data_IF_191709495615
#
_entry.id   IF_191709495615
#
_cell.length_a   1.000
_cell.length_b   1.000
_cell.length_c   1.000
_cell.angle_alpha   90.00
_cell.angle_beta   90.00
_cell.angle_gamma   90.00
#
_symmetry.space_group_name_H-M   'P 1'
#
loop_
_entity.id
_entity.type
_entity.pdbx_description
1 polymer ?
#
# COMPACT_ATOMS: atom_id res chain seq x y z
N UNK A 1 1.93 9.15 -6.54
CA UNK A 1 1.54 10.29 -6.33
C UNK A 1 0.08 10.31 -7.09
N UNK A 2 -0.73 10.55 -6.72
CA UNK A 2 -2.12 10.82 -7.58
C UNK A 2 -2.46 12.28 -7.14
N UNK A 3 -2.34 12.47 -8.53
CA UNK A 3 -2.74 14.18 -9.26
C UNK A 3 -4.04 14.90 -9.18
N UNK A 4 -5.10 13.49 -9.14
CA UNK A 4 -6.59 13.88 -9.06
C UNK A 4 -6.95 13.50 -7.55
N UNK A 5 -6.22 13.30 -7.00
CA UNK A 5 -6.44 13.03 -5.25
C UNK A 5 -7.22 11.37 -5.00
N UNK A 6 -7.22 10.97 -6.40
CA UNK A 6 -8.25 9.92 -6.50
C UNK A 6 -7.81 8.52 -5.90
N UNK A 7 -6.86 8.59 -5.20
CA UNK A 7 -6.06 7.75 -4.28
C UNK A 7 -5.38 8.26 -3.15
N UNK A 8 -5.31 8.15 -1.73
CA UNK A 8 -4.57 9.36 -1.07
C UNK A 8 -4.65 7.77 0.41
N UNK A 9 -3.26 7.76 1.13
CA UNK A 9 -2.78 7.12 1.88
C UNK A 9 -3.23 7.99 3.02
N UNK A 10 -3.78 7.72 3.84
CA UNK A 10 -3.90 8.36 5.72
C UNK A 10 -2.67 7.34 6.17
N UNK A 11 -2.90 8.07 7.81
CA UNK A 11 -2.29 7.30 8.88
C UNK A 11 -2.90 6.02 9.12
N UNK A 12 -4.21 5.05 8.51
CA UNK A 12 -4.83 3.82 9.20
C UNK A 12 -5.33 3.53 7.81
N UNK A 13 -5.29 4.28 6.69
CA UNK A 13 -6.04 3.82 5.67
C UNK A 13 -5.52 4.15 4.11
N UNK A 14 -5.87 3.56 3.21
CA UNK A 14 -5.76 3.53 1.84
C UNK A 14 -7.31 4.31 1.19
N UNK A 15 -7.32 5.41 1.20
CA UNK A 15 -8.61 6.00 0.63
C UNK A 15 -8.57 5.91 -1.16
N UNK A 16 -9.63 5.11 -1.38
CA UNK A 16 -9.67 5.20 -3.34
C UNK A 16 -11.26 5.88 -3.45
N UNK A 17 -11.19 6.69 -4.34
CA UNK A 17 -12.50 7.15 -5.20
C UNK A 17 -12.41 6.94 -6.58
N UNK A 18 -12.56 6.53 -6.64
CA UNK A 18 -12.88 5.85 -8.42
C UNK A 18 -13.58 7.08 -9.28
N UNK A 19 -14.58 7.80 -8.90
CA UNK A 19 -15.01 8.74 -9.41
C UNK A 19 -14.09 10.54 -9.97
N UNK A 20 -13.00 10.04 -9.49
CA UNK A 20 -12.45 11.02 -9.37
C UNK A 20 -11.23 10.28 -10.06
N UNK A 21 -10.91 9.50 -10.39
CA UNK A 21 -9.50 8.92 -10.96
C UNK A 21 -9.86 8.96 -12.77
N UNK A 22 -9.21 9.56 -13.10
CA UNK A 22 -8.93 10.08 -14.61
C UNK A 22 -8.38 8.77 -15.83
N UNK A 23 -7.62 7.93 -14.89
CA UNK A 23 -6.78 6.59 -15.01
C UNK A 23 -5.59 7.33 -15.99
N UNK A 24 -4.90 8.68 -15.23
CA UNK A 24 -3.74 9.39 -15.29
C UNK A 24 -2.09 7.91 -15.33
N UNK A 25 -2.69 7.12 -14.62
CA UNK A 25 -1.28 5.83 -14.10
C UNK A 25 -0.22 6.36 -13.37
N UNK A 26 -0.21 7.44 -12.91
CA UNK A 26 0.85 8.27 -11.92
C UNK A 26 0.87 7.25 -10.89
N UNK A 27 -0.13 7.04 -10.16
CA UNK A 27 -0.41 5.52 -8.96
C UNK A 27 0.25 4.56 -9.15
N UNK A 28 0.38 4.02 -10.62
CA UNK A 28 1.16 3.07 -10.85
C UNK A 28 2.62 2.69 -11.24
N UNK A 29 2.86 3.69 -12.20
CA UNK A 29 4.31 4.32 -12.53
C UNK A 29 5.31 4.49 -10.91
N UNK A 30 4.86 4.83 -10.38
CA UNK A 30 5.30 4.88 -9.09
C UNK A 30 5.54 3.92 -8.13
N UNK A 31 4.70 2.89 -8.25
CA UNK A 31 4.51 1.81 -6.80
C UNK A 31 5.48 0.44 -7.71
N UNK A 32 7.06 0.50 -6.65
CA UNK A 32 7.80 0.01 -6.65
C UNK A 32 7.84 -1.72 -6.79
N UNK A 33 6.91 -1.41 -5.46
CA UNK A 33 5.90 -3.34 -5.17
C UNK A 33 4.88 -3.61 -6.48
N UNK A 34 4.77 -2.90 -7.32
CA UNK A 34 3.63 -3.20 -8.95
C UNK A 34 2.33 -3.28 -8.12
N UNK A 35 1.98 -2.90 -6.73
CA UNK A 35 0.66 -3.33 -5.45
C UNK A 35 -0.57 -2.48 -6.58
N UNK A 36 -0.36 -1.76 -7.18
CA UNK A 36 -1.45 -1.29 -8.16
C UNK A 36 -1.74 -1.69 -9.37
N UNK A 37 -3.32 -1.60 -9.94
CA UNK A 37 -3.07 -1.55 -11.45
C UNK A 37 -5.28 -0.67 -11.49
N UNK A 38 -4.76 -0.02 -12.53
CA UNK A 38 -6.03 0.74 -13.00
C UNK A 38 -6.35 -0.19 -13.83
N UNK A 39 -7.91 -0.85 -13.91
CA UNK A 39 -8.95 -1.58 -14.90
C UNK A 39 -10.15 -0.51 -14.85
N UNK A 40 -10.80 -0.26 -16.21
CA UNK A 40 -11.70 0.27 -16.47
C UNK A 40 -12.97 -1.01 -16.17
N UNK A 41 -13.88 -0.52 -15.36
CA UNK A 41 -14.94 -1.30 -14.96
C UNK A 41 -16.31 -0.53 -14.89
N UNK A 42 -17.29 -0.92 -15.84
CA UNK A 42 -19.02 -0.59 -16.07
C UNK A 42 -19.33 -1.05 -14.32
N UNK A 43 -19.18 0.14 -13.25
CA UNK A 43 -19.43 0.02 -11.98
C UNK A 43 -19.95 0.98 -11.29
N UNK A 44 -20.76 0.97 -9.87
CA UNK A 44 -20.87 2.43 -9.10
C UNK A 44 -19.62 3.01 -8.69
N UNK A 45 -19.65 4.11 -8.79
CA UNK A 45 -18.02 4.94 -8.36
C UNK A 45 -18.40 5.21 -7.26
N UNK A 46 -18.34 4.10 -6.14
CA UNK A 46 -18.33 4.33 -4.67
C UNK A 46 -16.86 4.34 -4.29
N UNK A 47 -16.62 5.21 -3.23
CA UNK A 47 -15.16 5.77 -2.47
C UNK A 47 -15.37 4.53 -2.01
N UNK A 48 -14.04 3.81 -1.68
CA UNK A 48 -13.16 2.68 -0.46
C UNK A 48 -12.38 3.14 0.06
N UNK A 49 -12.11 2.36 1.23
CA UNK A 49 -11.48 2.54 2.17
C UNK A 49 -11.09 1.03 2.48
N UNK A 50 -9.41 1.13 2.34
CA UNK A 50 -8.69 -0.46 2.80
C UNK A 50 -8.18 0.14 3.85
N UNK A 51 -8.29 -0.40 5.38
CA UNK A 51 -7.78 -0.22 6.02
C UNK A 51 -6.82 -0.93 6.19
N UNK A 52 -5.38 -0.31 6.91
CA UNK A 52 -4.00 -1.25 7.48
C UNK A 52 -3.54 -1.26 8.96
N UNK A 53 -3.40 -1.87 9.45
CA UNK A 53 -2.49 -1.86 10.54
C UNK A 53 -0.76 -1.76 10.41
N UNK A 54 -0.89 -0.78 11.57
CA UNK A 54 0.48 -0.22 11.55
C UNK A 54 1.05 -1.27 12.47
N UNK A 55 2.53 -1.95 12.03
CA UNK A 55 3.38 -2.73 13.50
C UNK A 55 4.30 -2.64 13.37
N UNK A 56 4.98 -3.07 14.56
CA UNK A 56 6.84 -3.44 14.36
C UNK A 56 7.04 -4.50 14.16
N UNK A 57 8.02 -4.57 13.21
CA UNK A 57 8.38 -5.35 12.90
C UNK A 57 9.43 -6.31 14.16
N UNK A 58 9.14 -7.45 14.32
CA UNK A 58 10.05 -8.76 15.42
C UNK A 58 11.44 -8.82 14.95
N UNK A 59 12.60 -8.48 13.77
CA UNK A 59 13.06 -8.44 13.33
C UNK A 59 14.32 -7.61 13.08
N UNK A 60 13.87 -6.30 12.88
CA UNK A 60 14.31 -4.76 12.44
C UNK A 60 13.50 -3.62 13.75
N UNK A 61 12.75 -3.65 14.59
CA UNK A 61 11.98 -3.24 14.87
C UNK A 61 11.39 -1.64 14.85
N UNK A 62 11.77 -1.86 13.22
CA UNK A 62 10.87 -0.87 12.51
C UNK A 62 9.66 -0.74 12.29
N UNK A 63 8.70 0.34 12.40
CA UNK A 63 7.32 0.34 11.99
C UNK A 63 7.10 -0.07 10.62
N UNK A 64 6.03 -0.57 10.27
CA UNK A 64 5.55 -1.37 9.16
C UNK A 64 4.21 -1.07 9.16
N UNK A 65 3.71 -0.48 7.82
CA UNK A 65 2.34 -0.92 7.14
C UNK A 65 2.08 -1.80 6.91
N UNK A 66 0.95 -3.10 6.88
CA UNK A 66 0.06 -3.97 6.53
C UNK A 66 -1.13 -4.58 6.75
N UNK A 67 -1.55 -4.92 5.28
CA UNK A 67 -3.10 -5.07 5.21
C UNK A 67 -2.52 -6.36 5.64
N UNK A 68 -2.17 -7.55 6.02
CA UNK A 68 -2.03 -8.64 6.72
C UNK A 68 -2.21 -8.18 8.12
N UNK A 69 -3.14 -8.98 8.69
CA UNK A 69 -3.10 -8.69 10.46
C UNK A 69 -2.03 -9.54 11.19
N UNK A 70 -2.04 -10.46 10.32
CA UNK A 70 -1.37 -12.13 10.90
C UNK A 70 0.18 -11.34 10.35
N UNK A 71 0.89 -10.30 10.25
CA UNK A 71 2.14 -10.48 9.54
C UNK A 71 3.31 -9.32 10.66
N UNK A 72 4.40 -10.55 11.54
CA UNK A 72 5.00 -9.96 12.44
C UNK A 72 6.62 -9.70 11.58
N UNK A 73 6.56 -9.41 10.67
CA UNK A 73 7.51 -8.86 10.07
C UNK A 73 7.36 -7.74 8.82
N UNK A 74 8.24 -7.06 8.66
CA UNK A 74 7.83 -6.03 7.51
C UNK A 74 8.50 -6.23 6.24
N UNK A 75 7.75 -5.93 5.13
CA UNK A 75 8.23 -6.53 3.79
C UNK A 75 10.00 -5.85 3.26
N UNK A 76 10.52 -5.71 4.05
CA UNK A 76 11.84 -5.65 3.94
C UNK A 76 12.43 -6.96 4.92
N UNK A 77 12.55 -7.27 5.96
CA UNK A 77 12.74 -8.45 6.49
C UNK A 77 12.34 -9.62 5.80
N UNK A 78 11.15 -9.78 4.80
CA UNK A 78 10.53 -11.16 4.91
C UNK A 78 10.97 -11.07 2.97
N UNK A 79 12.08 -10.10 2.31
CA UNK A 79 12.55 -10.31 1.79
C UNK A 79 14.15 -10.99 1.50
N UNK A 80 14.52 -10.75 2.69
CA UNK A 80 16.12 -11.38 3.29
C UNK A 80 16.15 -12.26 2.91
N UNK A 81 16.64 -12.97 2.19
CA UNK A 81 17.24 -14.46 1.89
C UNK A 81 18.65 -14.84 2.65
N UNK A 82 19.19 -13.41 2.98
CA UNK A 82 20.31 -13.78 4.51
C UNK A 82 20.27 -12.54 5.52
N UNK A 83 20.49 -13.14 6.61
CA UNK A 83 20.34 -12.34 7.53
C UNK A 83 21.05 -11.08 7.70
N UNK A 84 20.93 -10.12 7.37
CA UNK A 84 21.58 -8.60 7.33
C UNK A 84 21.64 -7.98 8.73
N UNK A 85 22.03 -8.67 9.52
CA UNK A 85 22.26 -7.55 10.86
C UNK A 85 22.62 -8.89 11.99
N UNK A 86 24.18 -9.26 11.86
CA UNK A 86 24.94 -9.74 13.12
C UNK A 86 25.54 -8.49 13.71
N UNK A 87 25.20 -7.71 14.51
CA UNK A 87 26.11 -6.84 14.94
C UNK A 87 25.39 -6.23 16.61
#
# INVERSE_FOLDING_TARGET
ACPENALQITETALAWDPARCTGCNSCTAVCFSAAIRIEHQLQAATPQRYPFAVKTCRSCHHTFYTFSPEADRCHICQRHAFAMREA
#
